data_IF_488872835151
#
_entry.id   IF_488872835151
#
_cell.length_a   1.000
_cell.length_b   1.000
_cell.length_c   1.000
_cell.angle_alpha   90.00
_cell.angle_beta   90.00
_cell.angle_gamma   90.00
#
_symmetry.space_group_name_H-M   'P 1'
#
loop_
_entity.id
_entity.type
_entity.pdbx_description
1 polymer ?
#
# COMPACT_ATOMS: atom_id res chain seq x y z
N UNK A 1 -11.55 1.01 -15.94
CA UNK A 1 -10.69 0.90 -16.15
C UNK A 1 -9.95 2.05 -15.95
N UNK A 2 -10.14 3.03 -16.05
CA UNK A 2 -9.20 4.28 -16.52
C UNK A 2 -7.51 4.27 -15.22
N UNK A 3 -7.52 4.08 -14.28
CA UNK A 3 -6.44 3.78 -13.07
C UNK A 3 -5.73 2.65 -13.48
N UNK A 4 -6.12 1.75 -14.31
CA UNK A 4 -5.04 0.68 -14.27
C UNK A 4 -4.08 0.48 -15.80
N UNK A 5 -2.83 0.78 -15.07
CA UNK A 5 -1.82 0.34 -16.13
C UNK A 5 -0.69 -0.63 -15.47
N UNK A 6 -0.67 -1.37 -15.88
CA UNK A 6 -0.03 -2.68 -15.45
C UNK A 6 -0.64 -3.19 -13.74
N UNK A 7 -0.69 -2.15 -13.03
CA UNK A 7 -1.10 -2.42 -11.50
C UNK A 7 -2.25 -1.52 -11.42
N UNK A 8 -3.16 -1.59 -10.66
CA UNK A 8 -4.10 -0.59 -10.36
C UNK A 8 -4.07 0.57 -8.99
N UNK A 9 -4.17 1.56 -9.95
CA UNK A 9 -3.76 2.76 -9.31
C UNK A 9 -4.93 3.92 -9.12
N UNK A 10 -4.90 4.67 -8.22
CA UNK A 10 -6.05 5.81 -7.46
C UNK A 10 -5.32 7.07 -7.49
N UNK A 11 -6.15 8.36 -7.32
CA UNK A 11 -5.98 9.18 -7.39
C UNK A 11 -6.75 10.11 -6.29
N UNK A 12 -6.29 11.24 -6.05
CA UNK A 12 -6.79 11.93 -4.89
C UNK A 12 -8.58 12.00 -4.84
N UNK A 13 -8.54 12.45 -6.10
CA UNK A 13 -10.15 12.42 -6.87
C UNK A 13 -11.26 11.18 -6.51
N UNK A 14 -10.36 9.88 -6.78
CA UNK A 14 -10.73 8.14 -6.83
C UNK A 14 -10.90 8.28 -4.84
N UNK A 15 -10.00 8.87 -4.37
CA UNK A 15 -10.08 7.98 -2.96
C UNK A 15 -11.08 9.52 -2.22
N UNK A 16 -10.97 10.58 -2.70
CA UNK A 16 -11.98 11.26 -1.76
C UNK A 16 -13.50 11.04 -2.21
N UNK A 17 -13.95 10.23 -3.28
CA UNK A 17 -15.34 9.47 -3.54
C UNK A 17 -15.37 7.95 -2.59
N UNK A 18 -14.44 7.84 -2.30
CA UNK A 18 -14.51 6.29 -1.43
C UNK A 18 -14.03 6.56 0.19
N UNK A 19 -13.85 7.51 0.61
CA UNK A 19 -12.97 7.85 1.62
C UNK A 19 -13.59 7.13 2.85
N UNK A 20 -14.86 6.72 2.72
CA UNK A 20 -15.88 6.58 4.09
C UNK A 20 -15.36 4.94 4.39
N UNK A 21 -15.07 5.36 5.70
CA UNK A 21 -14.97 3.77 6.77
C UNK A 21 -13.35 3.46 6.19
N UNK A 22 -12.44 4.47 5.86
CA UNK A 22 -10.67 3.91 5.51
C UNK A 22 -10.02 5.09 6.96
N UNK A 23 -9.53 3.94 7.36
CA UNK A 23 -8.02 4.26 8.20
C UNK A 23 -6.70 4.77 6.94
N UNK A 24 -6.00 5.24 7.25
CA UNK A 24 -5.30 5.77 6.19
C UNK A 24 -3.70 5.43 6.96
N UNK A 25 -2.80 5.21 6.55
CA UNK A 25 -1.24 5.23 6.81
C UNK A 25 -0.24 5.77 5.99
N UNK A 26 0.63 6.91 6.65
CA UNK A 26 1.46 7.51 5.37
C UNK A 26 2.22 7.20 4.68
N UNK A 27 2.56 5.60 4.90
CA UNK A 27 3.29 4.73 4.18
C UNK A 27 4.82 4.42 4.64
N UNK A 28 5.71 3.90 4.02
CA UNK A 28 7.04 3.90 4.35
C UNK A 28 8.00 5.17 3.61
N UNK A 29 9.40 4.87 3.49
CA UNK A 29 10.09 5.68 2.81
C UNK A 29 9.69 6.73 1.15
N UNK A 30 8.92 5.63 0.82
CA UNK A 30 8.28 5.78 -1.18
C UNK A 30 7.10 6.68 -0.77
N UNK A 31 6.53 6.50 0.25
CA UNK A 31 5.05 7.62 0.60
C UNK A 31 5.24 8.78 0.11
N UNK A 32 4.42 9.49 -0.01
CA UNK A 32 4.19 11.03 -0.93
C UNK A 32 4.94 12.03 0.37
N UNK A 33 4.31 11.32 1.82
CA UNK A 33 4.88 12.31 2.98
C UNK A 33 6.17 12.08 3.13
N UNK A 34 6.53 11.28 3.05
CA UNK A 34 8.02 10.60 3.36
C UNK A 34 8.90 11.47 2.20
N UNK A 35 8.60 10.41 1.39
CA UNK A 35 9.44 11.56 -0.22
C UNK A 35 9.56 12.82 0.09
N UNK A 36 8.29 13.29 0.47
CA UNK A 36 8.95 15.07 0.66
C UNK A 36 9.88 14.81 1.64
N UNK A 37 10.16 14.42 2.68
CA UNK A 37 11.00 14.46 3.91
C UNK A 37 12.49 14.54 3.85
N UNK A 38 12.86 13.20 2.93
CA UNK A 38 13.71 13.03 2.29
C UNK A 38 14.51 13.81 1.70
N UNK A 39 13.77 14.46 0.84
CA UNK A 39 14.12 15.25 -0.19
C UNK A 39 14.26 17.35 0.90
N UNK A 40 14.23 16.97 1.79
CA UNK A 40 14.16 18.49 3.32
C UNK A 40 12.65 19.10 2.63
N UNK A 41 11.93 18.66 1.72
CA UNK A 41 10.59 19.44 1.10
C UNK A 41 9.88 19.47 2.64
N UNK A 42 9.99 20.11 3.66
CA UNK A 42 8.72 20.20 4.68
C UNK A 42 7.38 20.54 4.41
N UNK A 43 7.33 21.45 3.90
CA UNK A 43 5.99 22.35 3.26
C UNK A 43 5.40 21.26 2.11
N UNK A 44 6.02 20.33 1.49
CA UNK A 44 5.70 19.43 0.59
C UNK A 44 4.79 18.26 1.68
N UNK A 45 5.90 18.22 2.79
CA UNK A 45 5.43 16.93 3.74
C UNK A 45 3.62 17.16 4.18
N UNK A 46 3.59 18.36 4.68
CA UNK A 46 2.88 19.25 5.23
C UNK A 46 1.57 19.26 4.14
N UNK A 47 1.64 20.01 2.82
CA UNK A 47 0.97 19.82 2.10
C UNK A 47 0.07 18.44 1.68
N UNK A 48 0.92 17.75 1.52
CA UNK A 48 0.26 16.22 1.42
C UNK A 48 -0.67 15.56 2.82
N UNK A 49 0.12 15.54 3.78
CA UNK A 49 -0.62 15.16 4.98
C UNK A 49 -2.05 16.13 5.08
N UNK A 50 -2.19 17.45 4.53
CA UNK A 50 -3.27 18.39 4.36
C UNK A 50 -3.91 17.71 3.70
N UNK A 51 -3.55 17.29 3.00
CA UNK A 51 -5.01 16.94 1.37
C UNK A 51 -5.45 15.58 2.02
N UNK A 52 -4.51 14.20 2.43
CA UNK A 52 -4.94 13.34 2.94
C UNK A 52 -5.98 13.20 4.27
N UNK A 53 -5.77 14.75 5.10
CA UNK A 53 -6.43 14.86 6.42
C UNK A 53 -8.05 15.00 5.49
N UNK A 54 -8.14 15.90 4.84
CA UNK A 54 -9.17 16.95 4.21
C UNK A 54 -9.95 15.43 3.44
N UNK A 55 -9.24 14.49 3.19
CA UNK A 55 -10.24 13.37 2.41
C UNK A 55 -10.38 12.57 3.16
N UNK A 56 -10.04 11.92 4.16
CA UNK A 56 -10.36 10.55 4.89
C UNK A 56 -10.92 11.30 6.76
N UNK A 57 -10.62 12.55 6.60
CA UNK A 57 -10.72 12.99 8.10
C UNK A 57 -9.52 13.10 9.33
N UNK A 58 -9.42 13.77 10.08
CA UNK A 58 -8.61 14.17 11.27
C UNK A 58 -8.28 12.84 11.99
N UNK A 59 -9.05 11.91 12.32
CA UNK A 59 -9.25 10.83 13.06
C UNK A 59 -8.28 9.80 12.05
N UNK A 60 -8.72 9.65 10.87
CA UNK A 60 -8.47 8.26 10.40
C UNK A 60 -7.03 8.86 9.13
N UNK A 61 -6.24 9.53 9.92
CA UNK A 61 -4.58 9.32 9.13
C UNK A 61 -4.02 9.45 9.99
N UNK A 62 -2.67 8.33 10.32
CA UNK A 62 -1.94 8.26 10.84
C UNK A 62 -0.53 8.44 9.94
N UNK A 63 0.33 8.96 11.05
CA UNK A 63 1.49 9.35 10.64
C UNK A 63 2.22 7.86 10.83
N UNK A 64 2.52 7.30 10.11
CA UNK A 64 3.51 5.62 10.08
C UNK A 64 5.09 5.90 10.40
N UNK A 65 5.51 5.01 11.21
CA UNK A 65 6.60 5.33 12.49
C UNK A 65 7.54 3.39 11.31
N UNK A 66 8.51 3.71 10.80
CA UNK A 66 9.20 2.41 10.77
C UNK A 66 10.47 2.58 10.88
N UNK A 67 10.79 1.33 11.88
CA UNK A 67 12.91 0.95 11.50
C UNK A 67 13.28 -0.28 11.15
N UNK A 68 13.14 -0.59 10.24
CA UNK A 68 13.66 -1.99 9.50
C UNK A 68 15.59 -1.80 9.44
N UNK A 69 16.16 -0.66 9.96
CA UNK A 69 17.40 -0.75 9.78
C UNK A 69 18.00 0.13 8.47
N UNK A 70 17.00 0.69 8.04
CA UNK A 70 17.60 1.08 6.61
C UNK A 70 17.30 2.38 6.61
N UNK A 71 19.01 3.18 5.98
CA UNK A 71 19.19 4.20 6.45
C UNK A 71 18.39 5.31 6.21
N UNK A 72 18.47 6.50 6.94
CA UNK A 72 17.57 7.69 6.82
C UNK A 72 16.08 7.59 7.42
N UNK A 73 15.55 6.13 7.41
CA UNK A 73 14.59 5.86 8.40
C UNK A 73 14.10 6.52 9.67
N UNK A 74 15.34 6.72 10.77
CA UNK A 74 15.07 7.13 12.21
C UNK A 74 15.35 8.70 11.86
N UNK A 75 15.95 9.13 10.96
CA UNK A 75 15.47 11.12 10.30
C UNK A 75 14.36 11.15 10.40
N UNK A 76 13.47 10.42 8.99
CA UNK A 76 12.17 10.82 8.55
C UNK A 76 11.40 10.53 9.95
N UNK A 77 11.45 9.38 11.09
CA UNK A 77 10.89 9.21 12.01
C UNK A 77 10.70 10.78 12.84
N UNK A 78 12.03 11.21 13.29
CA UNK A 78 11.71 12.68 13.61
C UNK A 78 10.99 13.67 13.48
N UNK A 79 11.31 14.11 12.05
CA UNK A 79 10.55 14.50 11.02
C UNK A 79 8.82 14.38 11.20
N UNK A 80 8.91 13.31 10.98
CA UNK A 80 7.31 12.70 11.31
C UNK A 80 6.68 13.00 12.85
N UNK A 81 7.50 12.85 13.78
CA UNK A 81 6.87 13.32 14.70
C UNK A 81 6.85 14.55 15.20
N UNK A 82 7.62 15.39 14.78
CA UNK A 82 7.54 16.75 14.93
C UNK A 82 6.16 17.22 13.90
N UNK A 83 6.13 16.54 12.84
CA UNK A 83 4.99 17.13 12.05
C UNK A 83 3.65 16.42 12.66
N UNK A 84 3.11 15.34 13.34
CA UNK A 84 2.68 14.84 14.74
C UNK A 84 2.24 15.89 15.44
N UNK A 85 3.22 16.23 16.32
CA UNK A 85 2.95 17.25 17.29
C UNK A 85 2.20 18.58 16.82
N UNK A 86 2.86 19.00 15.67
CA UNK A 86 2.44 19.75 14.73
C UNK A 86 1.05 20.04 14.90
N UNK A 87 0.42 19.20 13.99
CA UNK A 87 -0.76 18.67 13.57
C UNK A 87 -1.90 18.06 13.81
N UNK A 88 -1.12 17.51 15.25
CA UNK A 88 -2.29 16.78 16.19
C UNK A 88 -2.39 15.64 15.53
N UNK A 89 -1.44 15.10 14.33
CA UNK A 89 -1.93 13.95 14.31
C UNK A 89 -1.36 12.45 15.19
N UNK A 90 -2.03 11.15 15.16
CA UNK A 90 -1.50 10.25 15.58
C UNK A 90 -0.64 9.58 14.65
N UNK A 91 0.26 8.90 15.80
CA UNK A 91 1.43 8.23 15.42
C UNK A 91 1.21 6.49 15.41
N UNK A 92 1.52 5.80 14.09
CA UNK A 92 1.39 4.49 14.51
C UNK A 92 2.60 3.32 13.90
N UNK A 93 3.40 2.81 14.50
CA UNK A 93 4.47 1.69 14.18
C UNK A 93 3.90 0.88 13.71
N UNK A 94 4.94 0.61 12.21
CA UNK A 94 4.94 -1.09 11.72
C UNK A 94 6.06 -1.27 10.98
N UNK A 95 5.87 -2.49 10.41
CA UNK A 95 7.12 -3.50 10.93
C UNK A 95 7.59 -3.87 9.22
N UNK A 96 6.72 -3.23 8.36
CA UNK A 96 7.34 -3.35 6.69
C UNK A 96 7.20 -5.10 6.70
N UNK A 97 6.35 -6.09 6.73
CA UNK A 97 6.66 -7.32 6.91
C UNK A 97 6.50 -8.16 5.67
N UNK A 98 7.87 -8.86 5.93
CA UNK A 98 7.96 -9.53 4.40
C UNK A 98 8.43 -11.12 4.81
N UNK A 99 8.64 -11.55 6.31
CA UNK A 99 8.53 -12.91 6.72
C UNK A 99 8.11 -12.94 7.57
N UNK A 100 7.74 -14.27 8.36
CA UNK A 100 7.66 -14.63 9.60
C UNK A 100 8.90 -14.71 10.54
N UNK A 101 9.78 -15.16 10.81
CA UNK A 101 11.05 -15.35 11.06
C UNK A 101 11.97 -14.38 10.59
N UNK A 102 12.89 -13.55 11.53
CA UNK A 102 14.39 -13.33 11.45
C UNK A 102 15.11 -14.18 10.66
N UNK A 103 15.18 -16.01 10.47
CA UNK A 103 15.94 -16.81 9.94
C UNK A 103 15.37 -17.23 8.73
N UNK A 104 14.19 -16.31 8.23
CA UNK A 104 12.94 -16.75 6.98
C UNK A 104 13.66 -15.70 6.15
N UNK A 105 14.68 -14.55 6.20
CA UNK A 105 15.65 -13.56 5.55
C UNK A 105 16.38 -14.35 4.20
N UNK A 106 16.58 -15.68 4.38
CA UNK A 106 17.56 -16.30 3.80
C UNK A 106 16.55 -16.68 2.52
N UNK A 107 15.44 -17.57 2.89
CA UNK A 107 14.50 -17.72 1.99
C UNK A 107 13.69 -16.91 1.12
N UNK A 108 13.53 -15.65 1.46
CA UNK A 108 12.95 -14.88 1.42
C UNK A 108 13.75 -13.82 0.00
N UNK A 109 15.39 -14.01 0.57
CA UNK A 109 15.95 -13.18 -0.46
C UNK A 109 16.15 -14.21 -1.65
N UNK A 110 15.86 -15.91 -1.56
CA UNK A 110 16.22 -16.56 -2.85
C UNK A 110 14.51 -16.51 -3.56
N UNK A 111 13.60 -16.41 -3.24
CA UNK A 111 12.38 -15.54 -3.36
C UNK A 111 12.58 -14.28 -4.16
N UNK A 112 13.14 -13.58 -3.90
CA UNK A 112 13.45 -11.65 -4.44
C UNK A 112 14.29 -12.28 -5.61
N UNK A 113 15.24 -13.41 -5.90
CA UNK A 113 16.19 -13.38 -6.81
C UNK A 113 15.19 -14.42 -7.88
N UNK A 114 14.64 -14.99 -7.45
CA UNK A 114 13.08 -15.82 -8.54
C UNK A 114 12.14 -14.77 -9.20
N UNK A 115 11.88 -13.82 -7.98
CA UNK A 115 10.85 -12.89 -9.25
C UNK A 115 11.50 -11.92 -9.59
N UNK A 116 12.87 -11.64 -9.47
CA UNK A 116 13.63 -10.65 -10.54
C UNK A 116 14.49 -11.24 -11.40
N UNK A 117 13.98 -12.44 -11.69
CA UNK A 117 14.41 -13.72 -12.95
C UNK A 117 16.37 -13.46 -12.81
N UNK A 118 16.78 -13.43 -11.44
CA UNK A 118 18.36 -13.22 -11.21
C UNK A 118 18.90 -14.58 -10.35
N UNK A 119 19.88 -14.54 -10.01
CA UNK A 119 20.43 -15.39 -9.39
C UNK A 119 21.48 -15.27 -8.24
N UNK A 120 20.98 -16.31 -6.97
CA UNK A 120 21.59 -15.84 -5.66
C UNK A 120 23.56 -15.19 -5.74
N UNK A 121 24.16 -16.08 -6.65
CA UNK A 121 25.32 -15.28 -7.04
C UNK A 121 25.52 -14.73 -7.36
N UNK A 122 24.76 -13.81 -8.23
CA UNK A 122 24.80 -11.98 -8.47
C UNK A 122 25.20 -11.46 -7.65
N UNK A 123 26.19 -10.57 -7.36
CA UNK A 123 26.32 -9.58 -6.07
C UNK A 123 25.64 -8.36 -6.67
N UNK A 124 25.25 -7.74 -7.72
CA UNK A 124 24.21 -6.94 -7.97
C UNK A 124 22.67 -7.24 -8.17
N UNK A 125 22.35 -8.86 -7.74
CA UNK A 125 20.79 -8.40 -7.44
C UNK A 125 19.95 -7.73 -6.41
N UNK A 126 18.93 -7.48 -6.79
CA UNK A 126 17.92 -6.80 -5.88
C UNK A 126 17.91 -7.86 -4.57
N UNK A 127 18.49 -6.84 -3.23
CA UNK A 127 18.44 -7.42 -1.82
C UNK A 127 17.99 -6.61 -1.08
N UNK A 128 17.71 -6.83 0.03
CA UNK A 128 17.23 -6.00 0.95
C UNK A 128 18.67 -5.85 1.86
N UNK A 129 18.74 -4.28 1.83
CA UNK A 129 19.92 -4.49 2.90
C UNK A 129 19.94 -4.52 4.66
N UNK A 130 19.12 -5.12 5.31
CA UNK A 130 18.39 -5.97 6.35
C UNK A 130 17.66 -6.67 6.69
N UNK A 131 17.83 -7.25 7.33
CA UNK A 131 17.00 -8.83 8.11
C UNK A 131 16.06 -8.01 8.85
N UNK A 132 15.50 -7.34 9.09
CA UNK A 132 15.08 -6.20 9.92
C UNK A 132 13.13 -6.30 9.31
N UNK A 133 13.17 -7.66 8.36
CA UNK A 133 11.63 -6.99 7.52
C UNK A 133 10.78 -8.44 8.50
N UNK A 134 11.13 -8.85 9.51
CA UNK A 134 10.47 -10.16 9.88
C UNK A 134 9.18 -9.64 11.17
N UNK A 135 8.25 -10.47 11.36
CA UNK A 135 7.12 -10.29 12.64
C UNK A 135 7.39 -9.78 13.29
N UNK A 136 7.36 -8.82 13.99
CA UNK A 136 8.45 -8.42 15.88
C UNK A 136 7.35 -8.19 16.57
N UNK A 137 7.97 -8.48 17.74
CA UNK A 137 7.01 -8.79 18.96
C UNK A 137 6.65 -7.19 19.56
N UNK A 138 6.00 -6.93 20.44
CA UNK A 138 5.76 -5.74 20.95
C UNK A 138 7.15 -5.12 21.49
N UNK A 139 8.03 -6.02 22.19
CA UNK A 139 9.12 -5.79 22.67
C UNK A 139 10.19 -5.59 22.00
N UNK A 140 10.43 -6.41 20.67
CA UNK A 140 11.31 -6.04 19.71
C UNK A 140 10.70 -4.82 18.99
N UNK A 141 9.51 -4.20 18.52
CA UNK A 141 9.47 -3.25 18.17
C UNK A 141 9.99 -1.72 19.17
N UNK A 142 9.39 -2.29 20.12
CA UNK A 142 9.89 -0.78 21.65
C UNK A 142 11.59 -0.58 21.11
N UNK A 143 12.22 -1.64 21.19
CA UNK A 143 13.63 -1.45 20.76
C UNK A 143 13.99 -1.22 19.20
N UNK A 144 13.48 -1.74 18.55
CA UNK A 144 13.26 -0.60 16.88
C UNK A 144 12.50 0.54 17.00
N UNK A 145 12.00 1.38 17.96
CA UNK A 145 11.72 2.36 17.75
C UNK A 145 11.43 3.34 19.56
N UNK A 146 12.76 3.12 20.29
CA UNK A 146 12.86 3.43 21.77
C UNK A 146 12.47 5.03 21.88
N UNK A 147 12.33 6.20 20.94
CA UNK A 147 12.34 6.98 20.71
C UNK A 147 10.72 7.68 20.64
N UNK A 148 9.91 6.20 20.16
CA UNK A 148 8.30 6.48 20.30
C UNK A 148 7.62 5.50 20.28
N UNK A 149 7.85 5.27 22.10
CA UNK A 149 6.93 4.01 22.60
C UNK A 149 5.21 4.22 22.37
N UNK A 150 4.75 5.50 22.28
CA UNK A 150 3.41 5.49 22.48
C UNK A 150 3.05 4.97 21.02
N UNK A 151 3.86 4.87 19.98
CA UNK A 151 3.20 4.48 18.42
C UNK A 151 3.23 3.25 18.33
N UNK A 152 3.30 2.26 19.55
CA UNK A 152 3.31 1.15 19.51
C UNK A 152 1.78 0.89 19.76
N UNK A 153 1.31 0.93 21.01
CA UNK A 153 -0.21 0.97 21.35
C UNK A 153 -0.99 1.22 20.61
N UNK A 154 -0.65 2.21 19.86
CA UNK A 154 -1.48 2.86 18.62
C UNK A 154 -1.88 1.69 17.31
N UNK A 155 -1.56 0.47 17.38
CA UNK A 155 -1.44 -0.36 16.40
C UNK A 155 -2.72 -1.19 16.98
N UNK A 156 -2.63 -1.59 18.00
CA UNK A 156 -4.03 -1.82 18.95
C UNK A 156 -5.39 -1.16 18.51
N UNK A 157 -5.28 0.52 19.25
CA UNK A 157 -6.13 1.10 18.35
C UNK A 157 -7.03 1.23 16.89
N UNK A 158 -6.19 1.01 15.87
CA UNK A 158 -6.09 0.76 14.38
C UNK A 158 -6.82 -0.54 14.43
N UNK A 159 -6.62 -1.69 14.99
CA UNK A 159 -6.89 -3.31 15.29
C UNK A 159 -8.44 -3.31 15.37
N UNK A 160 -8.66 -2.64 16.68
CA UNK A 160 -9.67 -2.64 17.36
C UNK A 160 -10.95 -1.57 16.40
N UNK A 161 -10.45 -0.41 15.86
CA UNK A 161 -11.21 0.08 14.98
C UNK A 161 -11.97 -0.54 13.65
N UNK A 162 -11.04 -1.46 13.03
CA UNK A 162 -11.49 -2.32 12.20
C UNK A 162 -12.08 -3.61 12.80
N UNK A 163 -12.15 -4.30 13.98
CA UNK A 163 -12.50 -5.37 14.37
C UNK A 163 -13.98 -5.98 13.67
N UNK A 164 -14.47 -4.72 13.76
CA UNK A 164 -16.26 -5.05 12.90
C UNK A 164 -16.05 -5.44 11.68
N UNK A 165 -15.39 -5.34 11.04
CA UNK A 165 -14.91 -5.45 9.02
C UNK A 165 -15.25 -6.63 8.63
N UNK A 166 -16.53 -7.01 8.29
CA UNK A 166 -16.23 -8.30 7.31
C UNK A 166 -16.40 -7.99 6.01
N UNK A 167 -15.38 -8.94 5.58
CA UNK A 167 -14.72 -8.78 3.63
C UNK A 167 -15.75 -9.83 3.23
N UNK A 168 -16.45 -9.39 2.38
CA UNK A 168 -16.89 -10.47 1.76
C UNK A 168 -16.14 -11.19 0.31
N UNK A 169 -15.16 -11.92 1.55
CA UNK A 169 -14.79 -12.58 0.49
C UNK A 169 -15.19 -14.32 -0.55
N UNK A 170 -14.81 -14.48 -1.47
CA UNK A 170 -15.37 -15.78 -2.36
C UNK A 170 -17.01 -15.24 -3.13
N UNK A 171 -17.32 -13.92 -2.78
CA UNK A 171 -17.94 -13.39 -3.46
C UNK A 171 -17.22 -13.00 -5.31
N UNK A 172 -17.22 -13.91 -6.36
CA UNK A 172 -17.09 -13.57 -7.53
C UNK A 172 -18.18 -11.98 -8.11
N UNK A 173 -17.47 -11.20 -8.62
CA UNK A 173 -17.95 -10.06 -9.19
C UNK A 173 -17.30 -9.88 -10.55
N UNK A 174 -18.43 -10.62 -11.56
CA UNK A 174 -18.37 -10.40 -12.63
C UNK A 174 -18.62 -9.21 -13.15
N UNK A 175 -17.51 -8.37 -13.85
CA UNK A 175 -18.31 -7.21 -14.55
C UNK A 175 -19.24 -7.25 -15.16
N UNK A 176 -20.55 -6.49 -15.01
CA UNK A 176 -21.95 -6.56 -15.60
C UNK A 176 -21.45 -5.79 -16.88
N UNK A 177 -21.80 -6.29 -18.38
CA UNK A 177 -21.46 -5.65 -19.02
C UNK A 177 -23.20 -5.17 -19.56
N UNK A 178 -23.46 -3.88 -19.26
CA UNK A 178 -25.31 -3.34 -20.01
C UNK A 178 -25.11 -3.53 -21.08
N UNK A 179 -25.97 -4.48 -22.00
CA UNK A 179 -26.61 -4.89 -23.09
C UNK A 179 -27.76 -3.79 -23.28
N UNK A 180 -27.12 -2.94 -24.54
CA UNK A 180 -28.26 -1.81 -24.95
C UNK A 180 -29.40 -1.56 -25.31
N UNK A 181 -29.88 -3.14 -26.05
CA UNK A 181 -30.86 -3.91 -26.10
C UNK A 181 -32.20 -4.12 -24.87
N UNK A 182 -31.64 -4.56 -23.88
CA UNK A 182 -32.39 -5.01 -23.12
C UNK A 182 -32.39 -6.83 -23.11
N UNK A 183 -31.94 -7.51 -23.74
CA UNK A 183 -31.84 -8.78 -24.17
C UNK A 183 -30.85 -9.31 -22.90
N UNK A 184 -30.84 -11.04 -23.14
CA UNK A 184 -29.80 -11.42 -22.21
C UNK A 184 -28.42 -10.85 -22.79
N UNK A 185 -27.50 -11.44 -22.07
CA UNK A 185 -26.06 -11.09 -22.20
C UNK A 185 -25.67 -12.56 -23.50
N UNK A 186 -26.21 -13.49 -22.95
CA UNK A 186 -25.86 -15.28 -24.11
C UNK A 186 -26.14 -14.11 -25.58
N UNK A 187 -27.58 -13.82 -25.41
CA UNK A 187 -27.85 -13.66 -26.96
C UNK A 187 -27.52 -12.48 -27.51
N UNK A 188 -27.57 -11.41 -26.46
CA UNK A 188 -26.64 -10.11 -27.41
C UNK A 188 -24.77 -11.07 -28.03
N UNK A 189 -24.20 -11.39 -26.74
CA UNK A 189 -22.83 -12.06 -27.35
C UNK A 189 -22.94 -13.15 -28.82
N UNK A 190 -23.83 -14.01 -28.92
CA UNK A 190 -24.21 -14.63 -29.77
C UNK A 190 -24.92 -13.97 -31.50
N UNK A 191 -25.01 -12.42 -31.57
CA UNK A 191 -25.16 -11.89 -32.42
C UNK A 191 -23.91 -11.91 -33.72
N UNK A 192 -24.09 -12.11 -34.38
CA UNK A 192 -23.01 -12.15 -35.84
C UNK A 192 -21.41 -10.89 -35.76
N UNK A 193 -22.35 -9.68 -35.48
CA UNK A 193 -21.91 -8.18 -35.38
C UNK A 193 -20.60 -8.13 -34.30
N UNK A 194 -21.55 -8.67 -33.13
CA UNK A 194 -20.66 -8.66 -31.79
C UNK A 194 -19.53 -9.99 -31.51
N UNK A 195 -19.74 -11.17 -32.34
CA UNK A 195 -18.88 -12.41 -32.42
C UNK A 195 -17.65 -11.52 -33.26
N UNK A 196 -18.07 -11.15 -34.88
CA UNK A 196 -16.92 -10.87 -35.50
C UNK A 196 -15.84 -9.49 -34.92
N UNK A 197 -16.57 -8.36 -33.65
CA UNK A 197 -16.14 -7.43 -32.92
C UNK A 197 -15.09 -8.08 -32.15
N UNK A 198 -15.10 -9.26 -31.44
CA UNK A 198 -14.55 -9.89 -30.60
C UNK A 198 -13.73 -10.74 -30.86
N UNK A 199 -13.67 -11.17 -32.15
CA UNK A 199 -12.75 -11.81 -32.96
C UNK A 199 -11.16 -11.07 -33.11
N UNK A 200 -12.23 -9.66 -33.85
CA UNK A 200 -10.86 -8.24 -34.00
C UNK A 200 -10.17 -8.26 -32.76
N UNK A 201 -11.23 -7.57 -32.01
CA UNK A 201 -10.08 -7.38 -30.73
C UNK A 201 -9.50 -8.56 -30.54
N UNK A 202 -9.65 -9.87 -30.26
CA UNK A 202 -8.90 -11.04 -30.35
C UNK A 202 -7.57 -10.84 -31.16
N UNK A 203 -7.47 -10.88 -31.85
CA UNK A 203 -6.74 -11.04 -33.02
C UNK A 203 -5.46 -9.96 -33.04
N UNK A 204 -6.17 -8.45 -32.58
CA UNK A 204 -5.47 -7.04 -31.89
C UNK A 204 -4.83 -7.49 -30.69
N UNK A 205 -4.54 -8.36 -29.89
CA UNK A 205 -4.22 -9.04 -28.84
C UNK A 205 -3.41 -9.74 -29.44
N UNK A 206 -3.24 -11.13 -29.85
CA UNK A 206 -2.74 -12.06 -30.06
C UNK A 206 -1.41 -11.34 -30.85
N UNK A 207 -1.86 -9.88 -31.96
CA UNK A 207 -0.88 -9.46 -32.69
C UNK A 207 0.37 -8.72 -31.76
N UNK A 208 0.18 -8.67 -30.23
CA UNK A 208 1.53 -7.80 -29.35
C UNK A 208 1.77 -8.78 -28.89
#
# INVERSE_FOLDING_TARGET
LEGYHRRPRIDHELMSRHSEGIIVLSGCLSGTICTSLVNDDLDGARRELDTLTGIFGPDNVYLELQDAGIDGQRRINQHLATLAKETGRSMVATGDVHYICHQDAESHEALLAIQTRDVLSNPNRFKFDTQEFFIKSADEMLQALPDFPDSIPATMEVADRCSGLDLPLGDIKLPVFPVPTGEGDDVYLERPDEVARLERVLAGVRAR
#
